data_IF_232395549496
#
_entry.id   IF_232395549496
#
_cell.length_a   1.000
_cell.length_b   1.000
_cell.length_c   1.000
_cell.angle_alpha   90.00
_cell.angle_beta   90.00
_cell.angle_gamma   90.00
#
_symmetry.space_group_name_H-M   'P 1'
#
loop_
_entity.id
_entity.type
_entity.pdbx_description
1 polymer ?
#
# COMPACT_ATOMS: atom_id res chain seq x y z
N UNK A 1 4.92 -25.33 12.27
CA UNK A 1 4.32 -25.16 11.07
C UNK A 1 4.53 -23.42 10.79
N UNK A 2 4.11 -23.41 9.75
CA UNK A 2 4.54 -22.02 8.86
C UNK A 2 3.34 -21.11 8.75
N UNK A 3 3.20 -19.94 9.05
CA UNK A 3 1.86 -19.23 9.52
C UNK A 3 0.83 -19.42 7.89
N UNK A 4 1.42 -19.54 6.68
CA UNK A 4 0.91 -19.89 5.48
C UNK A 4 -0.19 -20.82 5.29
N UNK A 5 0.66 -22.22 5.92
CA UNK A 5 0.11 -23.44 6.12
C UNK A 5 -0.82 -23.47 7.66
N UNK A 6 -0.75 -22.84 8.43
CA UNK A 6 -1.93 -22.49 9.13
C UNK A 6 -2.97 -22.19 8.98
N UNK A 7 -2.61 -20.54 7.85
CA UNK A 7 -3.98 -20.04 7.37
C UNK A 7 -4.31 -20.68 6.29
N UNK A 8 -3.73 -21.96 5.69
CA UNK A 8 -4.44 -22.71 4.63
C UNK A 8 -5.22 -23.70 5.12
N UNK A 9 -5.00 -24.11 6.72
CA UNK A 9 -5.84 -25.29 7.02
C UNK A 9 -7.14 -24.51 7.55
N UNK A 10 -6.88 -23.76 8.40
CA UNK A 10 -8.09 -22.25 8.80
C UNK A 10 -9.01 -21.93 7.42
N UNK A 11 -8.77 -21.66 6.47
CA UNK A 11 -8.98 -21.23 5.46
C UNK A 11 -9.96 -22.49 4.44
N UNK A 12 -9.10 -23.64 4.68
CA UNK A 12 -10.00 -24.87 4.24
C UNK A 12 -11.26 -25.32 4.94
N UNK A 13 -11.40 -25.16 6.60
CA UNK A 13 -12.47 -25.03 7.65
C UNK A 13 -13.00 -23.83 7.57
N UNK A 14 -13.15 -22.54 6.85
CA UNK A 14 -14.00 -21.51 6.98
C UNK A 14 -15.03 -21.78 6.15
N UNK A 15 -16.26 -21.37 6.14
CA UNK A 15 -17.28 -21.49 5.37
C UNK A 15 -16.94 -20.15 4.45
N UNK A 16 -16.87 -18.52 4.76
CA UNK A 16 -16.48 -17.78 4.45
C UNK A 16 -15.31 -17.04 4.23
N UNK A 17 -14.79 -15.97 3.41
CA UNK A 17 -13.53 -14.61 3.00
C UNK A 17 -13.32 -14.20 4.54
N UNK A 18 -12.18 -14.37 5.22
CA UNK A 18 -12.07 -14.05 6.39
C UNK A 18 -10.96 -12.88 6.58
N UNK A 19 -10.62 -12.24 7.41
CA UNK A 19 -9.73 -11.50 7.53
C UNK A 19 -8.49 -11.50 8.48
N UNK A 20 -7.52 -11.38 8.17
CA UNK A 20 -6.25 -11.70 9.21
C UNK A 20 -6.16 -11.88 10.38
N UNK A 21 -7.22 -11.42 10.98
CA UNK A 21 -7.62 -11.13 12.52
C UNK A 21 -8.20 -12.62 12.77
N UNK A 22 -9.55 -12.79 11.78
CA UNK A 22 -10.23 -14.12 12.16
C UNK A 22 -9.52 -15.19 11.69
N UNK A 23 -9.24 -15.17 11.09
CA UNK A 23 -7.83 -16.30 10.93
C UNK A 23 -6.40 -16.49 11.90
N UNK A 24 -5.90 -15.88 12.51
CA UNK A 24 -5.81 -16.10 13.53
C UNK A 24 -6.66 -16.49 15.00
N UNK A 25 -7.88 -15.51 15.55
CA UNK A 25 -8.52 -16.15 16.06
C UNK A 25 -8.92 -17.52 15.77
N UNK A 26 -9.38 -17.91 14.99
CA UNK A 26 -10.11 -19.03 15.09
C UNK A 26 -8.70 -20.47 14.63
N UNK A 27 -7.70 -20.21 14.50
CA UNK A 27 -6.54 -20.69 14.43
C UNK A 27 -5.96 -20.92 15.95
N UNK A 28 -6.19 -19.89 16.64
CA UNK A 28 -6.05 -20.13 18.13
C UNK A 28 -7.37 -21.44 19.00
N UNK A 29 -8.46 -20.79 18.25
CA UNK A 29 -9.82 -22.10 18.72
C UNK A 29 -9.35 -23.28 18.41
N UNK A 30 -8.54 -23.40 17.01
CA UNK A 30 -8.41 -24.71 16.98
C UNK A 30 -7.19 -25.28 17.34
N UNK A 31 -6.42 -24.59 18.32
CA UNK A 31 -4.96 -24.93 18.92
C UNK A 31 -3.52 -25.38 18.00
N UNK A 32 -4.21 -24.77 16.38
CA UNK A 32 -2.67 -24.83 15.89
C UNK A 32 -1.82 -23.75 16.42
N UNK A 33 -1.71 -22.63 16.94
CA UNK A 33 -1.08 -22.01 17.98
C UNK A 33 0.10 -22.84 18.07
N UNK A 34 -0.34 -23.72 19.05
CA UNK A 34 0.56 -24.49 20.36
C UNK A 34 1.56 -25.68 19.65
N UNK A 35 1.19 -25.70 18.37
CA UNK A 35 1.85 -26.51 17.21
C UNK A 35 3.57 -25.53 16.45
N UNK A 36 3.83 -24.20 17.41
CA UNK A 36 4.29 -23.13 16.59
C UNK A 36 5.39 -22.57 18.07
N UNK A 37 6.80 -22.98 18.27
CA UNK A 37 7.92 -22.65 18.85
C UNK A 37 8.00 -21.31 19.17
N UNK A 38 7.40 -20.62 18.50
CA UNK A 38 7.70 -19.18 18.47
C UNK A 38 5.90 -18.26 18.21
N UNK A 39 5.64 -17.30 18.62
CA UNK A 39 4.70 -16.06 18.09
C UNK A 39 5.21 -14.98 18.23
N UNK A 40 5.10 -14.03 17.21
CA UNK A 40 5.67 -12.78 17.31
C UNK A 40 4.70 -11.81 18.29
N UNK A 41 4.87 -10.77 18.09
CA UNK A 41 3.89 -9.30 18.68
C UNK A 41 2.69 -9.33 18.39
N UNK A 42 2.99 -9.60 16.81
CA UNK A 42 1.32 -9.09 15.95
C UNK A 42 1.28 -10.32 14.96
N UNK A 43 1.06 -11.59 15.25
CA UNK A 43 0.96 -12.92 14.59
C UNK A 43 -0.38 -12.55 13.35
N UNK A 44 -1.23 -11.43 13.52
CA UNK A 44 -2.07 -11.45 12.34
C UNK A 44 -1.73 -10.21 11.25
N UNK A 45 -0.90 -9.49 11.73
CA UNK A 45 -0.13 -8.88 10.20
C UNK A 45 0.67 -9.89 10.00
N UNK A 46 2.04 -10.24 10.38
CA UNK A 46 2.52 -11.42 9.77
C UNK A 46 1.93 -12.35 8.44
N UNK A 47 0.75 -13.28 9.26
CA UNK A 47 -0.11 -13.71 8.46
C UNK A 47 -0.50 -12.73 7.28
N UNK A 48 -1.08 -11.31 7.26
CA UNK A 48 -1.57 -10.23 6.20
C UNK A 48 -0.43 -10.16 5.20
N UNK A 49 0.90 -10.04 5.51
CA UNK A 49 1.76 -10.11 4.67
C UNK A 49 1.97 -11.44 3.89
N UNK A 50 1.94 -12.82 4.56
CA UNK A 50 2.03 -13.82 4.41
C UNK A 50 1.52 -14.17 2.79
N UNK A 51 0.06 -14.41 3.37
CA UNK A 51 -0.96 -13.96 2.45
C UNK A 51 -1.19 -13.32 1.36
N UNK A 52 -0.78 -12.07 1.46
CA UNK A 52 -0.53 -10.99 0.21
C UNK A 52 0.86 -11.70 -0.79
N UNK A 53 1.67 -11.85 -0.33
CA UNK A 53 2.97 -12.45 -1.14
C UNK A 53 2.58 -13.69 -1.90
N UNK A 54 1.66 -14.37 -1.39
CA UNK A 54 1.64 -16.11 -1.91
C UNK A 54 0.36 -15.56 -2.97
N UNK A 55 0.14 -14.77 -3.52
CA UNK A 55 -1.12 -14.92 -4.90
C UNK A 55 -1.51 -15.97 -5.37
N UNK A 56 -0.31 -16.82 -5.43
CA UNK A 56 -0.49 -18.47 -5.73
C UNK A 56 -1.45 -19.36 -5.43
N UNK A 57 -1.56 -19.10 -4.37
CA UNK A 57 -2.87 -19.84 -2.79
C UNK A 57 -3.64 -19.47 -2.60
N UNK A 58 -3.67 -17.89 -2.39
CA UNK A 58 -4.38 -17.02 -2.22
C UNK A 58 -5.02 -16.02 -2.80
N UNK A 59 -6.27 -15.82 -2.46
CA UNK A 59 -6.71 -14.61 -3.42
C UNK A 59 -7.64 -13.38 -2.43
N UNK A 60 -7.82 -11.96 -2.74
CA UNK A 60 -8.33 -11.35 -1.75
C UNK A 60 -9.75 -11.11 -2.64
N UNK A 61 -11.14 -12.32 -2.01
CA UNK A 61 -12.48 -12.37 -2.25
C UNK A 61 -12.97 -11.11 -2.37
N UNK A 62 -13.24 -9.85 -0.73
CA UNK A 62 -13.56 -8.94 -0.80
C UNK A 62 -12.54 -7.92 -0.43
N UNK A 63 -12.93 -6.42 -0.49
CA UNK A 63 -12.67 -5.20 0.34
C UNK A 63 -13.32 -4.84 0.55
N UNK A 64 -13.58 -4.48 1.77
CA UNK A 64 -14.70 -3.38 2.36
C UNK A 64 -14.25 -2.58 2.98
N UNK A 65 -14.34 -1.06 2.43
CA UNK A 65 -13.94 0.59 3.05
C UNK A 65 -15.44 0.48 4.04
N UNK A 66 -15.11 0.54 5.24
CA UNK A 66 -15.91 0.78 5.97
C UNK A 66 -16.03 2.64 6.52
N UNK A 67 -16.99 2.93 5.83
CA UNK A 67 -17.38 4.59 5.76
C UNK A 67 -17.04 5.25 7.14
N UNK A 68 -15.39 5.77 7.43
CA UNK A 68 -15.17 6.66 8.65
C UNK A 68 -13.84 5.63 8.93
N UNK A 69 -13.72 4.87 8.50
CA UNK A 69 -11.95 4.21 8.92
C UNK A 69 -11.38 4.12 7.63
N UNK A 70 -9.71 4.76 8.17
CA UNK A 70 -9.16 4.39 6.58
C UNK A 70 -8.54 3.65 6.40
N UNK A 71 -8.77 2.49 7.15
CA UNK A 71 -8.35 1.14 7.06
C UNK A 71 -9.36 0.30 6.22
N UNK A 72 -9.01 -0.31 4.92
CA UNK A 72 -9.56 -1.10 4.21
C UNK A 72 -9.64 -2.80 5.37
N UNK A 73 -10.59 -3.41 5.16
CA UNK A 73 -10.48 -4.93 5.57
C UNK A 73 -10.60 -5.98 4.15
N UNK A 74 -9.21 -6.10 4.53
CA UNK A 74 -8.61 -7.49 3.54
C UNK A 74 -9.20 -8.96 4.09
N UNK A 75 -10.06 -9.03 2.97
CA UNK A 75 -10.85 -10.83 3.21
C UNK A 75 -10.20 -11.89 2.05
N UNK A 76 -9.46 -12.60 3.08
CA UNK A 76 -8.87 -13.93 2.20
C UNK A 76 -9.61 -14.57 1.98
N UNK A 77 -9.47 -15.31 0.78
CA UNK A 77 -9.56 -16.72 0.59
C UNK A 77 -8.90 -17.66 -0.43
N UNK A 78 -9.22 -19.08 -0.36
CA UNK A 78 -7.93 -20.21 -0.98
C UNK A 78 -8.51 -19.81 -2.55
N UNK A 79 -7.51 -20.07 -3.48
CA UNK A 79 -7.58 -19.52 -4.63
C UNK A 79 -8.51 -21.31 -5.36
N UNK A 80 -8.07 -22.33 -4.88
CA UNK A 80 -8.15 -23.46 -5.02
C UNK A 80 -10.55 -23.70 -4.89
N UNK A 81 -10.66 -22.62 -4.46
CA UNK A 81 -11.85 -22.72 -3.91
C UNK A 81 -13.04 -21.21 -4.54
N UNK A 82 -12.19 -20.96 -5.29
CA UNK A 82 -12.80 -19.84 -6.48
C UNK A 82 -14.15 -20.40 -7.05
N UNK A 83 -14.61 -21.14 -6.51
CA UNK A 83 -15.85 -21.76 -7.47
C UNK A 83 -17.32 -21.75 -6.76
N UNK A 84 -17.32 -21.72 -5.41
CA UNK A 84 -18.34 -21.35 -4.17
C UNK A 84 -18.65 -20.23 -4.01
N UNK A 85 -17.65 -19.12 -4.21
CA UNK A 85 -18.59 -18.11 -4.31
C UNK A 85 -18.27 -17.31 -5.89
N UNK A 86 -18.87 -16.37 -6.39
CA UNK A 86 -18.85 -16.03 -7.46
C UNK A 86 -18.15 -14.24 -7.55
N UNK A 87 -17.02 -14.35 -8.10
CA UNK A 87 -16.38 -13.00 -7.85
C UNK A 87 -17.44 -12.13 -8.54
N UNK A 88 -17.67 -10.61 -7.15
CA UNK A 88 -18.46 -9.44 -7.03
C UNK A 88 -16.83 -8.84 -7.90
N UNK A 89 -17.20 -8.36 -9.27
CA UNK A 89 -16.41 -7.17 -9.51
C UNK A 89 -15.86 -5.76 -8.65
N UNK A 90 -14.26 -6.32 -8.46
CA UNK A 90 -13.84 -5.04 -7.65
C UNK A 90 -13.45 -4.36 -9.49
N UNK A 91 -14.69 -3.16 -9.20
CA UNK A 91 -13.93 -1.97 -10.24
C UNK A 91 -13.15 -1.55 -9.90
N UNK A 92 -12.41 -1.49 -11.05
CA UNK A 92 -11.10 -1.43 -11.31
C UNK A 92 -9.90 -0.09 -9.98
N UNK A 93 -9.18 -0.65 -9.41
CA UNK A 93 -8.06 0.05 -9.14
C UNK A 93 -6.76 -0.62 -8.98
N UNK A 94 -6.22 -0.42 -10.03
CA UNK A 94 -4.89 -1.04 -10.17
C UNK A 94 -4.05 -0.81 -9.08
N UNK A 95 -3.45 -1.61 -8.55
CA UNK A 95 -2.51 -1.92 -7.73
C UNK A 95 -1.25 -1.37 -8.42
N UNK A 96 -1.01 -0.13 -7.20
CA UNK A 96 0.50 0.49 -7.39
C UNK A 96 0.69 0.47 -6.37
N UNK A 97 1.83 -0.60 -5.75
CA UNK A 97 2.36 -0.54 -4.72
C UNK A 97 3.02 1.30 -4.60
N UNK A 98 3.20 1.28 -3.12
CA UNK A 98 3.74 2.67 -2.23
C UNK A 98 3.76 2.63 -0.81
N UNK A 99 4.95 1.75 -0.47
CA UNK A 99 5.47 1.90 0.59
C UNK A 99 5.40 3.35 1.45
N UNK A 100 4.97 3.92 1.94
CA UNK A 100 5.35 5.08 2.91
C UNK A 100 3.61 5.78 3.10
N UNK A 101 3.67 5.55 4.79
CA UNK A 101 2.88 6.24 5.06
C UNK A 101 2.72 6.79 6.52
N UNK A 102 3.66 7.52 6.95
CA UNK A 102 4.23 8.51 8.06
C UNK A 102 3.16 9.49 8.11
N UNK A 103 2.78 9.95 9.04
CA UNK A 103 2.64 11.29 9.66
C UNK A 103 1.45 12.16 8.90
N UNK A 104 0.27 12.06 9.30
CA UNK A 104 -0.48 13.57 9.78
C UNK A 104 -0.68 14.40 8.57
N UNK A 105 -1.92 15.39 7.90
CA UNK A 105 -2.23 15.87 7.61
C UNK A 105 -4.16 15.83 7.01
N UNK A 106 -5.18 16.06 7.47
CA UNK A 106 -6.39 16.31 7.37
C UNK A 106 -6.39 17.00 5.84
N UNK A 107 -6.92 16.66 4.74
CA UNK A 107 -7.53 17.32 4.00
C UNK A 107 -7.89 16.21 2.67
N UNK A 108 -8.65 15.81 2.25
CA UNK A 108 -9.30 15.16 0.87
C UNK A 108 -8.50 15.94 -0.26
N UNK A 109 -7.89 15.44 -0.81
CA UNK A 109 -7.18 15.94 -2.01
C UNK A 109 -8.18 15.84 -2.86
N UNK A 110 -8.67 16.54 -3.64
CA UNK A 110 -9.10 16.39 -5.27
C UNK A 110 -8.00 15.53 -5.69
N UNK A 111 -8.22 14.47 -6.66
CA UNK A 111 -7.18 13.53 -7.30
C UNK A 111 -6.85 14.73 -8.20
N UNK A 112 -6.15 15.92 -8.42
CA UNK A 112 -5.49 16.53 -9.19
C UNK A 112 -4.79 15.46 -10.13
N UNK A 113 -4.75 15.39 -11.25
CA UNK A 113 -3.63 14.77 -12.06
C UNK A 113 -2.53 15.59 -12.18
N UNK A 114 -2.75 16.47 -11.67
CA UNK A 114 -1.72 18.09 -12.27
C UNK A 114 -0.15 17.72 -11.51
N UNK A 115 0.66 17.17 -12.28
CA UNK A 115 2.20 17.46 -11.53
C UNK A 115 2.40 18.42 -10.74
N UNK A 116 3.05 18.78 -10.12
CA UNK A 116 3.93 19.77 -9.25
C UNK A 116 4.46 20.89 -9.85
N UNK A 117 4.92 20.51 -11.17
CA UNK A 117 6.02 21.23 -12.24
C UNK A 117 5.31 21.91 -13.19
N UNK A 118 3.80 21.74 -12.79
CA UNK A 118 2.85 22.77 -13.83
C UNK A 118 2.92 23.70 -13.24
N UNK A 119 2.78 24.01 -12.03
CA UNK A 119 3.51 25.23 -11.23
C UNK A 119 5.07 26.15 -11.56
N UNK A 120 5.69 25.36 -11.76
CA UNK A 120 7.22 25.95 -11.82
C UNK A 120 7.38 27.16 -12.85
N UNK A 121 6.64 26.77 -13.55
CA UNK A 121 6.31 28.49 -14.77
C UNK A 121 5.97 29.69 -14.20
N UNK A 122 5.19 29.72 -13.43
CA UNK A 122 4.08 30.48 -12.38
C UNK A 122 4.93 30.94 -11.38
N UNK A 123 5.70 30.03 -10.84
CA UNK A 123 6.48 30.59 -9.57
C UNK A 123 8.38 31.20 -9.91
N UNK A 124 8.54 30.42 -10.91
CA UNK A 124 9.46 31.19 -12.14
C UNK A 124 9.33 32.95 -12.03
N UNK A 125 8.39 33.08 -12.97
CA UNK A 125 7.90 33.97 -13.51
C UNK A 125 7.92 34.84 -12.55
N UNK A 126 7.45 34.55 -11.11
CA UNK A 126 6.79 35.49 -9.96
C UNK A 126 8.28 36.08 -8.98
N UNK A 127 9.21 34.66 -9.14
CA UNK A 127 10.55 35.24 -8.80
C UNK A 127 11.48 36.14 -9.43
N UNK A 128 11.29 36.12 -10.89
CA UNK A 128 11.82 37.34 -11.90
C UNK A 128 11.35 38.65 -11.76
N UNK A 129 10.34 38.38 -11.71
CA UNK A 129 9.13 39.35 -11.85
C UNK A 129 9.26 40.45 -10.72
N UNK A 130 9.84 40.19 -9.34
CA UNK A 130 9.31 40.29 -8.22
C UNK A 130 10.58 41.32 -7.84
N UNK A 131 10.37 42.52 -7.78
CA UNK A 131 11.94 43.72 -7.26
C UNK A 131 12.60 42.91 -5.99
N UNK A 132 11.90 42.07 -5.29
CA UNK A 132 12.21 41.56 -4.14
C UNK A 132 13.41 40.57 -4.13
N UNK A 133 13.03 40.01 -4.94
CA UNK A 133 13.86 38.65 -5.14
C UNK A 133 14.59 38.91 -6.90
N UNK A 134 14.08 39.33 -7.96
CA UNK A 134 14.97 38.99 -8.66
C UNK A 134 16.06 37.89 -9.18
N UNK A 135 15.61 36.81 -9.05
CA UNK A 135 16.10 35.45 -8.79
C UNK A 135 15.51 35.20 -10.20
N UNK A 136 16.91 34.70 -11.26
CA UNK A 136 16.91 33.70 -12.44
C UNK A 136 16.61 32.00 -11.64
N UNK A 137 15.55 32.01 -12.09
CA UNK A 137 15.13 30.06 -11.43
C UNK A 137 14.92 29.46 -12.92
N UNK A 138 15.24 28.32 -12.53
CA UNK A 138 15.37 26.75 -13.49
C UNK A 138 14.85 25.52 -12.39
N UNK A 139 14.24 25.05 -13.52
CA UNK A 139 13.68 23.52 -13.19
C UNK A 139 14.63 22.66 -13.79
N UNK A 140 15.21 21.88 -13.05
CA UNK A 140 16.05 20.70 -12.54
C UNK A 140 15.17 19.62 -12.97
N UNK A 141 15.42 18.36 -13.88
CA UNK A 141 14.90 17.31 -13.95
C UNK A 141 15.91 15.80 -13.81
N UNK A 142 16.31 15.76 -12.42
CA UNK A 142 16.72 14.99 -11.75
C UNK A 142 16.36 13.29 -12.42
N UNK A 143 15.16 13.02 -12.78
CA UNK A 143 14.79 11.57 -13.15
C UNK A 143 15.70 11.42 -14.50
N UNK A 144 16.60 11.85 -15.20
CA UNK A 144 17.35 11.61 -16.03
C UNK A 144 18.57 10.61 -15.47
N UNK A 145 18.91 10.85 -14.55
CA UNK A 145 20.19 10.20 -14.02
C UNK A 145 20.59 8.91 -13.78
N UNK A 146 21.48 8.69 -14.68
CA UNK A 146 21.94 7.44 -14.91
C UNK A 146 22.45 6.40 -14.02
N UNK A 147 23.07 7.10 -12.57
CA UNK A 147 23.72 6.45 -11.91
C UNK A 147 23.52 6.51 -10.26
N UNK A 148 22.20 6.29 -10.19
CA UNK A 148 21.40 6.16 -8.60
C UNK A 148 20.73 4.78 -8.74
N UNK A 149 21.09 4.01 -7.94
CA UNK A 149 20.13 2.70 -6.90
C UNK A 149 18.55 3.64 -7.09
N UNK A 150 17.57 3.10 -7.43
CA UNK A 150 15.88 3.44 -7.21
C UNK A 150 15.69 4.44 -6.05
N UNK A 151 15.56 5.48 -6.32
CA UNK A 151 15.67 6.48 -4.67
C UNK A 151 16.05 7.47 -4.02
N UNK A 152 17.18 7.48 -4.39
CA UNK A 152 18.14 8.67 -4.06
C UNK A 152 18.48 10.10 -4.51
N UNK A 153 18.18 9.44 -5.78
CA UNK A 153 18.00 10.46 -6.87
C UNK A 153 16.79 11.66 -6.76
N UNK A 154 15.74 11.08 -5.76
CA UNK A 154 14.93 12.27 -4.94
C UNK A 154 15.31 13.36 -3.77
N UNK A 155 16.07 13.06 -3.41
CA UNK A 155 16.63 13.69 -2.12
C UNK A 155 17.88 14.49 -2.46
N UNK A 156 18.85 13.95 -3.59
CA UNK A 156 19.83 14.80 -3.72
C UNK A 156 20.12 15.84 -4.27
N UNK A 157 19.16 16.08 -4.83
CA UNK A 157 18.84 17.40 -6.02
C UNK A 157 17.57 18.71 -5.87
N UNK A 158 18.06 19.49 -5.77
CA UNK A 158 16.57 20.35 -5.84
C UNK A 158 16.06 20.04 -6.98
N UNK A 159 14.46 20.32 -6.80
CA UNK A 159 13.80 20.76 -8.14
C UNK A 159 13.82 21.81 -8.74
N UNK A 160 14.09 23.19 -8.19
CA UNK A 160 14.25 24.68 -9.16
C UNK A 160 15.11 24.96 -8.05
N UNK A 161 16.52 25.86 -9.11
CA UNK A 161 17.15 26.20 -8.70
C UNK A 161 17.45 27.81 -8.74
N UNK A 162 17.87 28.77 -8.42
CA UNK A 162 18.00 30.40 -8.58
C UNK A 162 19.73 30.71 -8.19
N UNK A 163 19.95 31.78 -9.11
CA UNK A 163 20.97 32.99 -9.42
C UNK A 163 20.40 34.24 -9.30
#
# INVERSE_FOLDING_TARGET
MIYRELAKKVLEQAKRPLKPKEIWEIACEMGLDKERSSIGKTPWCTIGSDLGKDKKQFYVAHKEKEKGKAKESFFYWLKSREREFPPQKTLDAKEEDDEQSECSGTAKKQKNSFHERVLHPLLVKFLSEDPNFRLLCKTIRHEKCKKSTAGECKWNYPDIVGV
#
